data_IF_725216025950
#
_entry.id   IF_725216025950
#
_cell.length_a   1.000
_cell.length_b   1.000
_cell.length_c   1.000
_cell.angle_alpha   90.00
_cell.angle_beta   90.00
_cell.angle_gamma   90.00
#
_symmetry.space_group_name_H-M   'P 1'
#
loop_
_entity.id
_entity.type
_entity.pdbx_description
1 polymer ?
#
# COMPACT_ATOMS: atom_id res chain seq x y z
N UNK A 1 24.73 -1.46 2.62
CA UNK A 1 23.61 -1.39 2.45
C UNK A 1 22.76 -0.14 1.42
N UNK A 2 22.51 -0.09 0.15
CA UNK A 2 21.73 1.11 -0.28
C UNK A 2 20.40 1.21 0.02
N UNK A 3 20.01 1.86 0.66
CA UNK A 3 18.55 1.84 1.27
C UNK A 3 17.47 2.42 -0.31
N UNK A 4 17.26 1.12 -0.65
CA UNK A 4 16.41 1.52 -1.54
C UNK A 4 15.01 2.10 -1.50
N UNK A 5 15.26 3.67 -1.34
CA UNK A 5 14.38 4.64 -0.95
C UNK A 5 12.82 4.51 -1.94
N UNK A 6 12.31 3.88 -2.12
CA UNK A 6 10.99 3.58 -3.08
C UNK A 6 9.54 4.81 -3.06
N UNK A 7 10.07 5.67 -3.54
CA UNK A 7 8.95 7.12 -3.97
C UNK A 7 7.75 6.59 -4.36
N UNK A 8 7.54 5.19 -4.99
CA UNK A 8 6.13 4.73 -4.96
C UNK A 8 5.05 5.15 -4.95
N UNK A 9 4.00 5.78 -5.14
CA UNK A 9 2.57 5.66 -4.10
C UNK A 9 2.43 4.56 -3.69
N UNK A 10 2.26 4.22 -2.51
CA UNK A 10 1.53 3.27 -2.37
C UNK A 10 -0.41 3.44 -2.63
N UNK A 11 -1.03 2.07 -3.59
CA UNK A 11 -2.43 2.51 -3.06
C UNK A 11 -3.22 2.58 -1.92
N UNK A 12 -4.37 3.02 -2.23
CA UNK A 12 -4.86 3.16 -1.08
C UNK A 12 -6.29 2.71 -1.00
N UNK A 13 -7.01 2.09 -2.31
CA UNK A 13 -8.51 2.03 -2.89
C UNK A 13 -8.46 0.80 -3.25
N UNK A 14 -9.13 -0.27 -3.07
CA UNK A 14 -9.04 -1.13 -4.45
C UNK A 14 -8.77 -0.91 -5.60
N UNK A 15 -9.63 0.31 -6.03
CA UNK A 15 -9.96 0.54 -7.82
C UNK A 15 -8.42 1.39 -7.84
N UNK A 16 -7.57 1.49 -7.21
CA UNK A 16 -5.63 2.45 -6.97
C UNK A 16 -4.99 1.02 -7.58
N UNK A 17 -5.44 0.02 -6.83
CA UNK A 17 -4.94 -1.40 -6.31
C UNK A 17 -4.80 -2.14 -7.53
N UNK A 18 -6.09 -2.23 -8.52
CA UNK A 18 -6.16 -2.60 -9.36
C UNK A 18 -5.65 -2.50 -10.71
N UNK A 19 -5.21 -0.92 -10.70
CA UNK A 19 -4.92 -0.08 -11.97
C UNK A 19 -3.17 -0.01 -11.61
N UNK A 20 -2.67 -0.18 -10.39
CA UNK A 20 -1.10 -0.44 -9.97
C UNK A 20 -0.88 -1.72 -10.75
N UNK A 21 -2.00 -2.69 -10.36
CA UNK A 21 -1.55 -4.38 -10.91
C UNK A 21 -1.22 -4.00 -12.45
N UNK A 22 -2.38 -3.49 -12.88
CA UNK A 22 -2.19 -3.56 -14.67
C UNK A 22 -1.35 -2.62 -15.18
N UNK A 23 -0.93 -1.38 -14.40
CA UNK A 23 0.73 -0.60 -15.11
C UNK A 23 1.55 -1.52 -15.11
N UNK A 24 1.78 -2.26 -13.73
CA UNK A 24 2.78 -3.35 -13.53
C UNK A 24 2.92 -4.65 -14.25
N UNK A 25 1.92 -4.97 -15.14
CA UNK A 25 1.89 -5.87 -15.60
C UNK A 25 2.19 -5.50 -17.17
N UNK A 26 2.14 -4.53 -17.38
CA UNK A 26 2.22 -3.71 -18.85
C UNK A 26 3.54 -3.00 -18.90
N UNK A 27 3.90 -2.50 -17.75
CA UNK A 27 5.01 -1.58 -18.14
C UNK A 27 6.10 -2.32 -17.89
N UNK A 28 7.27 -1.18 -18.75
CA UNK A 28 8.45 -2.01 -19.25
C UNK A 28 9.49 -1.31 -18.04
N UNK A 29 9.24 -1.83 -16.85
CA UNK A 29 9.69 -0.96 -15.87
C UNK A 29 10.91 -2.24 -14.97
N UNK A 30 12.40 -1.90 -15.18
CA UNK A 30 12.78 -2.31 -14.45
C UNK A 30 14.18 -2.26 -13.09
N UNK A 31 14.56 -3.77 -12.46
CA UNK A 31 15.32 -2.96 -11.47
C UNK A 31 14.63 -2.47 -10.25
N UNK A 32 15.28 -1.71 -9.89
CA UNK A 32 14.40 -1.41 -8.58
C UNK A 32 13.36 -0.72 -8.53
N UNK A 33 12.74 -0.24 -9.30
CA UNK A 33 11.52 0.16 -9.83
C UNK A 33 10.21 -0.90 -9.98
N UNK A 34 10.52 -1.53 -10.53
CA UNK A 34 10.13 -2.81 -10.51
C UNK A 34 9.71 -3.51 -8.82
N UNK A 35 10.55 -3.32 -8.31
CA UNK A 35 10.63 -4.07 -6.65
C UNK A 35 9.84 -3.11 -5.89
N UNK A 36 10.16 -1.70 -6.06
CA UNK A 36 9.48 -0.61 -5.98
C UNK A 36 7.82 -0.57 -5.54
N UNK A 37 7.43 -0.50 -7.26
CA UNK A 37 5.89 -0.76 -7.56
C UNK A 37 5.30 -2.71 -7.16
N UNK A 38 6.23 -3.79 -6.89
CA UNK A 38 5.57 -4.73 -6.88
C UNK A 38 5.34 -4.38 -4.84
N UNK A 39 6.49 -3.91 -4.30
CA UNK A 39 6.22 -3.66 -2.66
C UNK A 39 5.37 -2.88 -2.52
N UNK A 40 5.20 -1.67 -3.30
CA UNK A 40 3.81 -0.84 -2.56
C UNK A 40 2.24 -1.70 -3.06
N UNK A 41 2.39 -2.59 -4.26
CA UNK A 41 0.81 -3.14 -4.83
C UNK A 41 0.78 -4.32 -3.73
N UNK A 42 2.02 -5.15 -2.83
CA UNK A 42 1.58 -6.01 -2.09
C UNK A 42 1.35 -5.25 -0.44
N UNK A 43 1.88 -4.06 -0.02
CA UNK A 43 1.55 -3.52 1.11
C UNK A 43 0.26 -3.00 1.01
N UNK A 44 -0.19 -2.00 0.04
CA UNK A 44 -1.77 -1.73 -0.18
C UNK A 44 -2.88 -3.15 -0.51
N UNK A 45 -2.32 -4.18 -0.96
CA UNK A 45 -3.20 -5.51 -0.56
C UNK A 45 -3.49 -6.21 0.31
N UNK A 46 -1.85 -5.84 1.49
CA UNK A 46 -2.41 -6.41 2.51
C UNK A 46 -3.07 -5.08 3.97
N UNK A 47 -3.07 -4.00 3.49
CA UNK A 47 -3.54 -2.74 4.19
C UNK A 47 -5.47 -2.70 3.78
N UNK A 48 -5.83 -3.31 2.13
CA UNK A 48 -6.93 -3.51 2.00
C UNK A 48 -7.65 -4.65 2.51
N UNK A 49 -7.09 -5.76 2.57
CA UNK A 49 -7.54 -6.57 2.98
C UNK A 49 -7.75 -7.10 4.62
N UNK A 50 -6.81 -6.18 5.38
CA UNK A 50 -7.31 -5.97 6.81
C UNK A 50 -6.99 -4.39 7.13
N UNK A 51 -8.24 -3.98 6.99
CA UNK A 51 -8.48 -2.44 7.63
C UNK A 51 -8.26 -2.54 8.54
N UNK A 52 -7.23 -1.89 9.05
CA UNK A 52 -7.26 -0.92 10.14
C UNK A 52 -8.30 -1.31 10.99
N UNK A 53 -8.82 -1.31 12.23
CA UNK A 53 -9.93 -0.55 12.75
C UNK A 53 -9.79 0.43 12.60
N UNK A 54 -10.52 1.46 12.16
CA UNK A 54 -10.35 3.14 12.06
C UNK A 54 -10.35 3.52 13.16
N UNK A 55 -9.59 3.55 13.86
CA UNK A 55 -9.77 3.97 15.62
C UNK A 55 -10.94 3.13 16.27
N UNK A 56 -9.95 2.47 17.13
CA UNK A 56 -11.43 1.69 18.06
C UNK A 56 -11.21 3.34 19.36
N UNK A 57 -11.83 3.88 18.88
CA UNK A 57 -12.64 5.10 19.68
C UNK A 57 -13.46 4.72 20.06
N UNK A 58 -13.40 3.81 21.11
CA UNK A 58 -14.34 3.76 22.37
C UNK A 58 -14.77 5.16 23.00
N UNK A 59 -16.16 5.48 22.76
CA UNK A 59 -16.38 6.66 23.78
C UNK A 59 -16.81 6.23 24.79
N UNK A 60 -16.12 7.29 26.32
CA UNK A 60 -16.23 6.50 27.12
C UNK A 60 -14.90 6.73 27.92
N UNK A 61 -13.49 6.90 27.72
CA UNK A 61 -13.03 6.92 28.65
C UNK A 61 -12.73 7.91 29.29
N UNK A 62 -13.49 8.72 29.92
CA UNK A 62 -12.91 9.93 30.46
C UNK A 62 -14.30 9.64 31.60
N UNK A 63 -14.81 9.14 32.08
CA UNK A 63 -15.57 8.52 33.64
C UNK A 63 -15.23 7.93 33.79
N UNK A 64 -14.16 8.09 35.01
CA UNK A 64 -13.88 7.39 36.05
C UNK A 64 -13.63 8.72 37.28
#
# INVERSE_FOLDING_TARGET
>A
MADITCTIPTPTTPQELERAIEHYKTSDISGDELFCQWEAIRNAALQLQFPEPEGDRVPGADSY
#
